data_IF_433819685390
#
_entry.id   IF_433819685390
#
_cell.length_a   1.000
_cell.length_b   1.000
_cell.length_c   1.000
_cell.angle_alpha   90.00
_cell.angle_beta   90.00
_cell.angle_gamma   90.00
#
_symmetry.space_group_name_H-M   'P 1'
#
loop_
_entity.id
_entity.type
_entity.pdbx_description
1 polymer ?
#
# COMPACT_ATOMS: atom_id res chain seq x y z
N UNK A 1 2.36 7.96 8.89
CA UNK A 1 2.39 8.63 8.06
C UNK A 1 1.01 9.97 8.66
N UNK A 2 1.65 10.90 8.63
CA UNK A 2 1.21 12.34 8.95
C UNK A 2 -0.08 12.33 7.62
N UNK A 3 -1.22 12.10 8.30
CA UNK A 3 -1.96 13.07 7.28
C UNK A 3 -2.52 14.65 7.54
N UNK A 4 -2.03 15.41 5.95
CA UNK A 4 -2.31 16.55 5.86
C UNK A 4 -3.39 16.72 6.75
N UNK A 5 -3.35 18.56 7.81
CA UNK A 5 -3.97 18.60 8.59
C UNK A 5 -4.93 20.45 7.90
N UNK A 6 -5.26 19.51 6.53
CA UNK A 6 -6.92 20.17 5.89
C UNK A 6 -8.42 19.97 6.03
N UNK A 7 -9.17 20.86 6.62
CA UNK A 7 -10.55 20.55 7.03
C UNK A 7 -11.10 19.50 5.75
N UNK A 8 -11.08 18.30 5.46
CA UNK A 8 -11.41 17.40 3.96
C UNK A 8 -12.56 17.54 4.15
N UNK A 9 -12.55 17.44 3.06
CA UNK A 9 -14.41 17.58 2.76
C UNK A 9 -14.69 16.17 2.49
N UNK A 10 -15.97 15.54 3.51
CA UNK A 10 -16.14 14.50 3.34
C UNK A 10 -16.70 13.98 1.61
N UNK A 11 -16.25 12.68 1.61
CA UNK A 11 -16.56 12.44 0.15
C UNK A 11 -18.03 11.68 -0.35
N UNK A 12 -18.38 12.31 -1.21
CA UNK A 12 -19.99 12.29 -1.69
C UNK A 12 -20.25 10.60 -1.76
N UNK A 13 -21.22 9.95 -1.45
CA UNK A 13 -21.86 8.65 -1.65
C UNK A 13 -21.23 8.50 -3.35
N UNK A 14 -21.42 8.99 -4.06
CA UNK A 14 -20.59 8.55 -5.69
C UNK A 14 -19.45 8.31 -5.52
N UNK A 15 -18.79 9.35 -4.73
CA UNK A 15 -17.14 9.27 -4.64
C UNK A 15 -16.95 8.12 -4.13
N UNK A 16 -17.46 7.68 -2.73
CA UNK A 16 -16.93 6.25 -1.78
C UNK A 16 -17.80 4.98 -3.05
N UNK A 17 -18.42 5.68 -3.62
CA UNK A 17 -18.97 4.13 -4.64
C UNK A 17 -18.26 4.02 -5.85
N UNK A 18 -17.57 5.07 -6.44
CA UNK A 18 -16.22 5.41 -6.94
C UNK A 18 -15.08 4.31 -6.34
N UNK A 19 -14.59 5.10 -5.62
CA UNK A 19 -13.73 4.51 -4.88
C UNK A 19 -13.60 2.47 -4.59
N UNK A 20 -14.99 2.15 -4.07
CA UNK A 20 -15.29 0.78 -3.69
C UNK A 20 -14.65 0.18 -4.72
N UNK A 21 -14.78 0.65 -6.37
CA UNK A 21 -14.89 0.15 -7.24
C UNK A 21 -13.58 0.01 -7.98
N UNK A 22 -12.52 0.88 -7.02
CA UNK A 22 -11.28 1.01 -7.82
C UNK A 22 -10.47 -0.12 -6.32
N UNK A 23 -10.61 0.12 -5.36
CA UNK A 23 -10.30 -0.59 -4.70
C UNK A 23 -10.50 -2.38 -4.46
N UNK A 24 -11.43 -2.29 -4.86
CA UNK A 24 -11.84 -3.73 -5.33
C UNK A 24 -12.32 -3.97 -6.82
N UNK A 25 -11.25 -4.36 -7.83
CA UNK A 25 -12.01 -4.30 -9.33
C UNK A 25 -12.76 -5.04 -9.45
N UNK A 26 -13.60 -6.65 -8.70
CA UNK A 26 -13.84 -7.39 -8.99
C UNK A 26 -15.22 -6.83 -8.77
N UNK A 27 -15.59 -6.08 -7.78
CA UNK A 27 -17.27 -5.73 -7.30
C UNK A 27 -17.80 -4.40 -8.81
N UNK A 28 -16.72 -4.57 -9.92
CA UNK A 28 -17.22 -3.74 -11.14
C UNK A 28 -18.16 -4.57 -11.93
N UNK A 29 -18.10 -6.06 -11.47
CA UNK A 29 -19.30 -7.18 -12.28
C UNK A 29 -20.50 -7.58 -11.78
N UNK A 30 -20.21 -7.62 -10.43
CA UNK A 30 -21.13 -7.39 -10.11
C UNK A 30 -22.28 -6.39 -9.30
N UNK A 31 -21.45 -5.06 -10.07
CA UNK A 31 -22.33 -3.69 -9.82
C UNK A 31 -23.74 -3.87 -10.69
N UNK A 32 -24.77 -3.68 -10.14
CA UNK A 32 -26.37 -3.69 -10.80
C UNK A 32 -26.22 -1.63 -11.58
N UNK A 33 -25.36 -0.75 -11.35
CA UNK A 33 -25.31 -0.05 -12.11
C UNK A 33 -23.98 0.28 -13.19
N UNK A 34 -24.12 0.85 -13.94
CA UNK A 34 -22.77 1.06 -15.31
C UNK A 34 -21.55 1.67 -14.22
N UNK A 35 -20.88 1.01 -13.93
CA UNK A 35 -19.55 1.47 -13.87
C UNK A 35 -19.30 2.73 -14.48
N UNK A 36 -18.69 3.74 -13.99
CA UNK A 36 -18.14 4.79 -14.44
C UNK A 36 -16.96 5.12 -13.39
N UNK A 37 -15.85 4.86 -13.91
CA UNK A 37 -14.05 5.10 -13.36
C UNK A 37 -13.92 6.77 -14.21
N UNK A 38 -13.14 7.36 -13.09
CA UNK A 38 -12.72 8.56 -13.17
C UNK A 38 -11.97 8.50 -14.60
N UNK A 39 -11.88 9.06 -15.88
CA UNK A 39 -11.62 9.61 -17.00
C UNK A 39 -9.89 9.07 -16.98
N UNK A 40 -9.26 9.45 -15.71
CA UNK A 40 -7.46 9.48 -15.54
C UNK A 40 -7.30 8.15 -14.89
N UNK A 41 -7.95 7.55 -14.10
CA UNK A 41 -8.32 6.48 -13.37
C UNK A 41 -8.24 4.95 -14.76
N UNK A 42 -9.14 5.26 -15.67
CA UNK A 42 -9.54 4.46 -17.09
C UNK A 42 -8.39 4.51 -18.21
N UNK A 43 -7.43 5.88 -18.10
CA UNK A 43 -6.21 5.90 -18.44
C UNK A 43 -5.19 5.28 -18.37
N UNK A 44 -5.00 5.23 -16.90
CA UNK A 44 -4.51 4.64 -16.09
C UNK A 44 -3.98 3.23 -15.97
N UNK A 45 -5.33 2.75 -15.86
CA UNK A 45 -5.45 1.09 -16.52
C UNK A 45 -5.29 0.52 -17.62
N UNK A 46 -5.85 1.52 -19.08
CA UNK A 46 -5.01 1.59 -20.39
C UNK A 46 -3.40 1.64 -20.38
N UNK A 47 -2.96 2.55 -19.97
CA UNK A 47 -1.47 2.62 -20.09
C UNK A 47 -0.83 0.95 -19.07
N UNK A 48 -1.25 1.36 -18.36
CA UNK A 48 -0.61 -0.29 -17.15
C UNK A 48 -0.76 -1.93 -17.88
N UNK A 49 -2.13 -1.61 -18.70
CA UNK A 49 -2.33 -2.69 -19.58
C UNK A 49 -1.09 -2.91 -21.01
N UNK A 50 -1.23 -1.66 -21.49
CA UNK A 50 -0.40 -1.26 -22.46
C UNK A 50 1.61 -1.86 -21.76
N UNK A 51 1.45 -1.39 -20.69
CA UNK A 51 3.21 -1.70 -20.12
C UNK A 51 3.16 -3.08 -19.89
N UNK A 52 2.24 -3.99 -19.29
CA UNK A 52 2.55 -5.53 -19.10
C UNK A 52 1.98 -6.15 -20.54
N UNK A 53 1.56 -5.64 -21.55
CA UNK A 53 2.10 -6.23 -22.88
C UNK A 53 3.51 -6.19 -23.03
N UNK A 54 4.04 -4.64 -23.24
CA UNK A 54 5.31 -4.89 -24.08
C UNK A 54 6.41 -4.78 -23.71
N UNK A 55 6.59 -5.22 -21.79
CA UNK A 55 7.33 -5.53 -20.94
C UNK A 55 7.42 -7.08 -20.97
N UNK A 56 6.19 -7.95 -21.02
CA UNK A 56 6.27 -9.06 -21.33
C UNK A 56 6.87 -9.38 -22.76
N UNK A 57 6.88 -8.88 -24.18
CA UNK A 57 7.44 -9.02 -24.74
C UNK A 57 8.92 -8.76 -25.13
N UNK A 58 9.60 -7.62 -24.01
CA UNK A 58 10.53 -7.42 -23.97
C UNK A 58 11.62 -8.22 -23.09
N UNK A 59 10.60 -8.77 -21.98
CA UNK A 59 11.44 -9.61 -21.35
C UNK A 59 11.55 -11.22 -21.96
N UNK A 60 10.86 -11.61 -22.81
CA UNK A 60 10.97 -12.55 -23.42
C UNK A 60 12.55 -12.35 -24.72
N UNK A 61 12.34 -11.17 -25.18
CA UNK A 61 13.49 -10.85 -26.60
C UNK A 61 14.77 -10.86 -25.58
N UNK A 62 14.73 -10.26 -24.31
CA UNK A 62 15.75 -10.02 -23.08
C UNK A 62 16.15 -11.74 -22.89
N UNK A 63 15.50 -12.23 -22.10
CA UNK A 63 15.70 -13.88 -22.35
C UNK A 63 16.89 -14.94 -23.54
N UNK A 64 16.48 -14.60 -24.56
CA UNK A 64 16.94 -14.94 -25.67
C UNK A 64 18.59 -14.61 -25.64
N UNK A 65 18.90 -13.32 -25.33
CA UNK A 65 20.33 -13.17 -25.28
C UNK A 65 21.49 -13.76 -24.38
N UNK A 66 21.08 -14.50 -23.39
CA UNK A 66 21.25 -15.43 -22.43
C UNK A 66 20.91 -17.22 -22.34
N UNK A 67 19.83 -17.25 -23.19
CA UNK A 67 18.84 -18.71 -23.22
C UNK A 67 19.81 -19.81 -23.47
N UNK A 68 21.31 -19.58 -24.04
CA UNK A 68 22.30 -20.58 -24.01
C UNK A 68 22.49 -20.80 -22.82
N UNK A 69 23.08 -19.86 -21.49
CA UNK A 69 22.87 -20.40 -20.29
C UNK A 69 21.79 -22.05 -19.48
N UNK A 70 20.78 -22.11 -20.31
CA UNK A 70 20.02 -23.38 -19.44
C UNK A 70 20.94 -24.72 -19.93
N UNK A 71 22.21 -24.90 -20.81
CA UNK A 71 22.62 -25.67 -20.93
C UNK A 71 23.80 -25.65 -20.73
N UNK A 72 24.62 -24.80 -20.16
CA UNK A 72 25.90 -24.60 -20.19
C UNK A 72 26.30 -24.74 -18.61
N UNK A 73 27.78 -25.84 -18.62
CA UNK A 73 28.04 -25.82 -17.04
C UNK A 73 29.37 -25.04 -16.79
N UNK A 74 29.37 -23.77 -16.02
CA UNK A 74 29.84 -22.57 -15.86
C UNK A 74 31.67 -22.59 -14.92
N UNK A 75 31.75 -24.19 -14.74
CA UNK A 75 33.17 -24.90 -14.44
C UNK A 75 33.65 -25.17 -15.22
N UNK A 76 32.91 -25.10 -16.50
CA UNK A 76 34.23 -25.88 -17.74
C UNK A 76 34.16 -25.02 -18.52
N UNK A 77 35.65 -25.20 -19.77
CA UNK A 77 36.15 -23.98 -20.42
C UNK A 77 35.31 -23.26 -21.29
N UNK A 78 34.21 -24.11 -22.11
CA UNK A 78 32.43 -23.58 -22.82
C UNK A 78 32.04 -22.82 -21.76
N UNK A 79 31.83 -23.24 -20.51
CA UNK A 79 30.97 -22.27 -20.04
C UNK A 79 31.67 -20.88 -19.16
N UNK A 80 33.10 -20.97 -18.98
CA UNK A 80 33.67 -19.94 -18.69
C UNK A 80 33.94 -18.87 -20.03
N UNK A 81 33.81 -19.25 -21.61
CA UNK A 81 33.99 -18.73 -22.31
C UNK A 81 32.52 -17.99 -22.81
N UNK A 82 31.41 -18.36 -22.54
CA UNK A 82 30.40 -18.36 -22.47
C UNK A 82 30.00 -16.93 -21.66
N UNK A 83 30.13 -17.09 -20.16
CA UNK A 83 30.53 -15.78 -18.90
C UNK A 83 31.15 -15.15 -19.58
N UNK A 84 32.16 -14.81 -20.13
CA UNK A 84 33.40 -13.77 -20.27
C UNK A 84 32.90 -13.18 -21.78
N UNK A 85 31.87 -14.28 -22.66
CA UNK A 85 30.94 -13.15 -23.80
C UNK A 85 29.71 -12.45 -23.29
N UNK A 86 29.29 -12.87 -22.58
CA UNK A 86 28.08 -11.81 -21.64
C UNK A 86 28.75 -11.06 -20.93
N UNK A 87 29.83 -10.88 -19.87
CA UNK A 87 30.33 -10.10 -19.48
C UNK A 87 30.62 -8.95 -20.48
N UNK A 88 30.96 -9.48 -21.49
CA UNK A 88 31.58 -8.16 -22.13
C UNK A 88 30.04 -7.72 -23.39
N UNK A 89 29.32 -8.36 -23.51
CA UNK A 89 27.84 -7.68 -24.90
C UNK A 89 26.49 -8.08 -23.84
N UNK A 90 26.12 -8.31 -22.68
CA UNK A 90 24.72 -8.56 -22.71
C UNK A 90 24.11 -7.17 -22.01
N UNK A 91 24.79 -6.22 -21.49
CA UNK A 91 24.71 -4.75 -21.14
C UNK A 91 24.41 -3.97 -22.32
N UNK A 92 25.22 -4.23 -23.28
CA UNK A 92 25.46 -3.08 -24.94
C UNK A 92 24.07 -3.91 -25.48
N UNK A 93 23.81 -5.48 -25.47
CA UNK A 93 23.13 -5.49 -26.06
C UNK A 93 21.41 -5.07 -26.07
N UNK A 94 20.93 -5.13 -24.64
CA UNK A 94 20.41 -4.93 -23.75
C UNK A 94 19.53 -3.61 -24.21
N UNK A 95 20.90 -2.31 -24.24
CA UNK A 95 20.62 -1.14 -24.16
C UNK A 95 20.33 -1.13 -25.37
N UNK A 96 20.39 -1.86 -26.96
CA UNK A 96 20.71 -1.72 -28.11
C UNK A 96 19.18 -2.12 -28.54
N UNK A 97 18.75 -2.98 -27.21
CA UNK A 97 17.19 -3.79 -27.03
C UNK A 97 16.58 -2.42 -26.94
N UNK A 98 16.53 -1.90 -25.77
CA UNK A 98 15.82 -0.74 -25.32
C UNK A 98 15.39 0.57 -26.38
N UNK A 99 16.91 1.14 -26.86
CA UNK A 99 17.02 1.94 -28.14
C UNK A 99 16.02 1.75 -29.20
N UNK A 100 15.78 0.11 -29.83
CA UNK A 100 15.76 -0.19 -30.81
C UNK A 100 13.75 -0.92 -30.82
N UNK A 101 13.77 -0.92 -29.20
CA UNK A 101 11.82 -1.73 -28.91
C UNK A 101 10.87 -0.30 -29.31
N UNK A 102 10.26 -0.84 -30.00
CA UNK A 102 8.89 0.03 -30.26
C UNK A 102 7.59 -0.12 -29.10
N UNK A 103 6.78 0.62 -29.10
CA UNK A 103 5.36 0.52 -28.22
C UNK A 103 4.47 1.63 -29.31
N UNK A 104 3.47 0.64 -29.74
CA UNK A 104 2.52 1.27 -30.71
C UNK A 104 2.92 2.50 -31.66
N UNK A 105 4.20 2.14 -32.38
CA UNK A 105 4.37 3.42 -33.14
C UNK A 105 5.67 4.22 -32.81
N UNK A 106 5.65 4.57 -31.75
CA UNK A 106 6.39 5.28 -30.64
C UNK A 106 7.79 4.34 -30.02
N UNK A 107 9.09 4.95 -30.12
CA UNK A 107 10.62 4.68 -29.47
C UNK A 107 10.55 4.51 -27.92
N UNK A 108 10.74 2.91 -27.22
CA UNK A 108 10.16 2.34 -25.58
C UNK A 108 10.81 3.82 -24.83
N UNK A 109 12.07 4.32 -25.50
CA UNK A 109 12.43 5.56 -24.69
C UNK A 109 11.40 6.92 -24.72
N UNK A 110 10.69 7.15 -25.15
CA UNK A 110 9.64 7.86 -25.15
C UNK A 110 8.47 7.58 -24.68
N UNK A 111 8.03 6.38 -25.47
CA UNK A 111 6.73 5.78 -24.09
C UNK A 111 7.27 5.58 -22.42
N UNK A 112 8.13 5.32 -22.48
CA UNK A 112 8.47 5.33 -20.83
C UNK A 112 8.75 6.47 -20.12
N UNK A 113 9.31 7.51 -20.75
CA UNK A 113 9.37 8.73 -20.08
C UNK A 113 8.30 9.91 -20.56
N UNK A 114 7.42 9.89 -21.25
CA UNK A 114 6.58 10.68 -21.74
C UNK A 114 5.28 10.25 -21.10
N UNK A 115 5.11 9.17 -22.20
CA UNK A 115 3.64 8.03 -21.98
C UNK A 115 3.14 7.76 -20.68
N UNK A 116 3.60 6.43 -20.18
CA UNK A 116 4.21 6.15 -19.03
C UNK A 116 4.84 6.73 -18.14
N UNK A 117 5.80 7.52 -17.96
CA UNK A 117 6.05 8.80 -17.10
C UNK A 117 5.71 9.34 -16.97
N UNK A 118 5.80 11.21 -17.26
CA UNK A 118 5.06 12.40 -16.92
C UNK A 118 3.67 12.45 -17.46
N UNK A 119 3.34 11.66 -18.16
CA UNK A 119 1.80 11.97 -18.74
C UNK A 119 1.03 11.45 -17.53
N UNK A 120 1.65 9.69 -17.61
CA UNK A 120 1.03 8.76 -16.22
C UNK A 120 0.96 9.11 -15.27
N UNK A 121 1.81 10.14 -14.64
CA UNK A 121 2.28 10.74 -13.00
C UNK A 121 1.33 11.89 -12.99
N UNK A 122 0.99 12.89 -14.11
CA UNK A 122 0.14 13.90 -14.40
C UNK A 122 -1.44 13.49 -14.08
N UNK A 123 -1.43 12.00 -14.42
CA UNK A 123 -3.31 12.00 -14.28
C UNK A 123 -3.36 10.85 -12.92
N UNK A 124 -2.02 10.39 -12.56
CA UNK A 124 -2.50 9.76 -11.51
C UNK A 124 -2.87 11.15 -10.40
N UNK A 125 -1.85 12.47 -10.15
CA UNK A 125 -1.61 13.43 -9.74
C UNK A 125 -3.20 14.15 -9.38
N UNK A 126 -3.84 14.12 -10.53
CA UNK A 126 -5.17 14.46 -10.62
C UNK A 126 -6.20 13.97 -10.20
N UNK A 127 -5.91 12.35 -10.21
CA UNK A 127 -6.79 11.77 -9.45
C UNK A 127 -6.57 12.28 -7.74
N UNK A 128 -5.42 12.33 -7.24
CA UNK A 128 -4.91 11.80 -5.68
C UNK A 128 -5.61 13.96 -5.50
N UNK A 129 -5.63 14.49 -6.32
CA UNK A 129 -6.09 16.12 -6.08
C UNK A 129 -7.57 15.58 -5.99
N UNK A 130 -8.53 15.23 -7.10
CA UNK A 130 -9.77 15.07 -7.29
C UNK A 130 -10.19 14.52 -5.48
N UNK A 131 -9.40 13.51 -5.55
CA UNK A 131 -9.60 12.75 -3.93
C UNK A 131 -9.10 13.45 -2.98
N UNK A 132 -8.68 14.23 -2.63
CA UNK A 132 -7.69 15.19 -1.88
C UNK A 132 -6.57 14.36 -0.65
N UNK A 133 -6.27 13.33 -2.06
CA UNK A 133 -4.29 12.88 -0.93
C UNK A 133 -3.82 13.32 -1.56
N UNK A 134 -3.40 14.68 -2.48
CA UNK A 134 -2.51 15.55 -2.64
C UNK A 134 -3.50 17.01 -2.99
N UNK A 135 -2.71 17.74 -2.45
CA UNK A 135 -3.44 19.34 -2.72
C UNK A 135 -3.57 19.81 -4.59
N UNK A 136 -3.96 20.89 -4.98
CA UNK A 136 -3.68 21.52 -6.00
C UNK A 136 -2.39 21.76 -6.41
N UNK A 137 -1.41 22.00 -5.14
CA UNK A 137 -0.32 23.50 -5.48
C UNK A 137 0.76 22.24 -5.84
N UNK A 138 0.18 20.78 -5.25
CA UNK A 138 1.33 19.31 -5.51
C UNK A 138 1.24 19.43 -6.71
N UNK A 139 -0.21 19.51 -7.52
CA UNK A 139 0.02 19.08 -8.68
C UNK A 139 0.81 19.98 -9.69
N UNK A 140 0.67 21.20 -9.31
CA UNK A 140 1.44 22.44 -10.19
C UNK A 140 2.40 22.33 -10.25
N UNK A 141 3.23 21.87 -9.26
CA UNK A 141 4.84 21.52 -8.90
C UNK A 141 4.81 20.47 -9.90
N UNK A 142 4.27 19.23 -9.99
CA UNK A 142 4.60 18.45 -10.59
C UNK A 142 4.82 18.77 -11.94
N UNK A 143 3.76 19.41 -12.76
CA UNK A 143 3.26 20.14 -14.19
C UNK A 143 4.68 21.25 -14.25
N UNK A 144 4.94 21.75 -13.45
CA UNK A 144 6.02 22.58 -13.50
C UNK A 144 7.57 21.95 -13.59
N UNK A 145 7.65 21.14 -13.46
CA UNK A 145 8.77 20.11 -13.75
C UNK A 145 8.70 20.17 -15.78
N UNK A 146 8.19 20.40 -16.21
CA UNK A 146 8.10 20.48 -17.51
C UNK A 146 8.14 21.72 -18.26
N UNK A 147 8.36 23.06 -17.10
CA UNK A 147 8.63 23.78 -17.64
C UNK A 147 10.07 24.56 -17.66
N UNK A 148 10.39 26.08 -18.61
CA UNK A 148 11.29 26.45 -18.31
C UNK A 148 12.34 26.64 -17.08
N UNK A 149 13.27 26.91 -16.79
CA UNK A 149 14.40 26.76 -15.99
C UNK A 149 13.46 27.84 -14.43
N UNK A 150 12.95 28.71 -14.79
CA UNK A 150 12.43 29.71 -14.13
C UNK A 150 11.33 29.44 -13.13
N UNK A 151 10.35 28.79 -13.06
CA UNK A 151 9.45 27.83 -13.00
C UNK A 151 9.99 26.47 -12.27
N UNK A 152 10.69 26.05 -12.44
CA UNK A 152 10.79 24.28 -11.97
C UNK A 152 10.94 24.30 -10.70
N UNK A 153 10.64 23.53 -9.99
CA UNK A 153 11.37 23.22 -8.86
C UNK A 153 12.51 22.72 -8.76
N UNK A 154 12.61 22.76 -7.07
CA UNK A 154 14.28 21.90 -7.23
C UNK A 154 14.19 20.40 -7.20
N UNK A 155 14.75 19.37 -8.15
CA UNK A 155 15.03 18.21 -8.84
C UNK A 155 16.22 17.58 -8.16
N UNK A 156 15.66 16.69 -7.47
CA UNK A 156 16.76 15.76 -6.95
C UNK A 156 16.49 14.12 -7.14
N UNK A 157 17.66 13.45 -7.26
CA UNK A 157 17.66 12.12 -7.05
C UNK A 157 18.44 11.88 -5.29
N UNK A 158 16.95 10.95 -5.08
CA UNK A 158 17.08 10.13 -4.03
C UNK A 158 18.60 9.35 -3.67
N UNK A 159 19.38 9.42 -2.61
CA UNK A 159 20.98 9.00 -2.86
C UNK A 159 21.32 8.89 -0.75
N UNK A 160 22.25 7.68 -0.99
CA UNK A 160 22.91 7.68 0.11
C UNK A 160 24.59 7.21 -0.11
N UNK A 161 25.41 7.96 0.63
CA UNK A 161 26.45 7.55 0.75
C UNK A 161 26.78 5.97 1.27
N UNK A 162 27.80 5.46 1.03
CA UNK A 162 28.67 4.20 1.12
C UNK A 162 30.14 3.75 0.81
N UNK A 163 30.64 3.30 1.68
CA UNK A 163 32.21 3.41 1.50
C UNK A 163 32.72 4.23 0.07
N UNK A 164 32.83 5.55 0.35
CA UNK A 164 33.00 6.70 -0.75
C UNK A 164 32.21 6.79 -2.22
N UNK A 165 31.33 5.64 -2.11
CA UNK A 165 30.05 5.55 -3.71
C UNK A 165 28.69 6.01 -3.13
N UNK A 166 28.39 7.37 -4.02
CA UNK A 166 27.05 8.12 -4.16
C UNK A 166 26.05 6.82 -4.89
N UNK A 167 25.20 6.49 -4.04
CA UNK A 167 24.10 5.37 -4.25
C UNK A 167 22.69 5.87 -4.73
N UNK A 168 22.15 6.22 -5.94
CA UNK A 168 20.86 6.31 -6.23
C UNK A 168 19.65 5.02 -5.92
N UNK A 169 18.81 5.92 -5.51
CA UNK A 169 17.43 5.09 -5.47
C UNK A 169 16.98 5.54 -6.64
N UNK A 170 16.68 4.01 -7.64
CA UNK A 170 16.88 4.07 -9.09
C UNK A 170 14.87 4.50 -9.10
N UNK A 171 15.01 5.53 -9.89
CA UNK A 171 13.81 6.23 -10.30
C UNK A 171 12.60 6.87 -9.24
N UNK A 172 13.56 6.56 -8.18
CA UNK A 172 12.77 7.69 -7.05
C UNK A 172 13.82 9.13 -6.93
N UNK A 173 12.66 9.78 -6.80
CA UNK A 173 13.31 11.64 -6.56
C UNK A 173 12.59 12.38 -5.46
N UNK A 174 13.03 13.38 -4.95
CA UNK A 174 11.99 14.47 -4.42
C UNK A 174 12.32 15.64 -5.27
N UNK A 175 11.16 16.27 -4.85
CA UNK A 175 10.72 17.92 -5.54
C UNK A 175 10.95 18.58 -4.13
N UNK A 176 11.26 19.94 -4.83
CA UNK A 176 10.87 20.74 -3.65
C UNK A 176 9.99 21.75 -4.25
N UNK A 177 9.43 23.03 -3.49
CA UNK A 177 8.52 23.74 -3.98
C UNK A 177 9.71 24.91 -4.85
N UNK A 178 10.68 25.24 -4.60
CA UNK A 178 11.80 26.26 -5.12
C UNK A 178 12.88 25.21 -5.22
N UNK A 179 13.65 25.98 -6.09
CA UNK A 179 15.21 25.15 -6.84
C UNK A 179 16.19 25.78 -6.05
N UNK A 180 15.80 26.94 -5.90
CA UNK A 180 16.77 27.79 -4.45
C UNK A 180 16.09 28.02 -2.68
N UNK A 181 17.02 27.27 -2.03
CA UNK A 181 18.47 26.99 -2.07
C UNK A 181 18.82 25.36 -2.34
N UNK A 182 19.55 25.38 -3.60
CA UNK A 182 20.07 23.85 -3.64
C UNK A 182 20.52 23.10 -2.67
N UNK A 183 19.80 22.40 -2.38
CA UNK A 183 19.94 21.26 -1.24
C UNK A 183 20.80 19.57 -1.58
N UNK A 184 21.22 19.28 -0.66
CA UNK A 184 22.60 18.10 -0.74
C UNK A 184 21.72 17.06 0.40
N UNK A 185 20.97 17.16 1.31
CA UNK A 185 20.64 16.54 2.86
C UNK A 185 19.03 16.83 2.83
N UNK A 186 18.40 15.55 3.55
CA UNK A 186 17.06 15.64 3.49
C UNK A 186 16.72 16.18 5.15
N UNK A 187 17.73 16.70 6.16
CA UNK A 187 17.99 17.38 7.01
C UNK A 187 18.47 19.19 7.14
N UNK A 188 18.42 19.37 6.02
CA UNK A 188 18.37 21.02 4.83
C UNK A 188 17.24 21.68 5.69
N UNK A 189 17.51 22.91 6.32
CA UNK A 189 16.25 24.06 6.10
C UNK A 189 15.98 24.19 5.00
N UNK A 190 14.80 23.75 4.29
CA UNK A 190 14.31 24.13 2.72
C UNK A 190 13.09 24.77 2.84
N UNK A 191 12.63 26.21 2.44
CA UNK A 191 11.39 26.42 2.80
C UNK A 191 10.72 25.52 1.71
N UNK A 192 8.93 25.15 2.82
CA UNK A 192 7.82 24.85 1.79
C UNK A 192 7.76 23.73 1.65
N UNK A 193 6.53 22.74 0.80
CA UNK A 193 6.18 21.19 0.66
C UNK A 193 7.15 21.15 0.03
N UNK A 194 7.40 19.42 0.22
CA UNK A 194 8.02 18.59 -1.07
C UNK A 194 7.82 17.35 -1.11
N UNK A 195 7.73 16.86 -2.13
CA UNK A 195 7.02 15.71 -2.94
C UNK A 195 7.92 14.83 -2.97
N UNK A 196 7.80 13.34 -2.48
CA UNK A 196 8.73 12.18 -2.62
C UNK A 196 7.87 11.48 -4.12
N UNK A 197 9.15 11.01 -4.93
CA UNK A 197 7.99 10.00 -5.80
C UNK A 197 8.83 8.82 -5.56
N UNK A 198 8.37 7.08 -5.40
CA UNK A 198 8.93 6.43 -5.64
C UNK A 198 8.09 5.20 -6.64
N UNK A 199 8.98 4.80 -7.51
CA UNK A 199 8.25 4.09 -8.55
C UNK A 199 6.93 3.13 -8.34
N UNK A 200 6.94 2.64 -6.83
CA UNK A 200 6.01 1.44 -6.07
C UNK A 200 5.28 2.25 -5.82
N UNK A 201 4.93 3.50 -5.30
CA UNK A 201 4.04 4.23 -4.12
C UNK A 201 3.36 5.59 -4.72
N UNK A 202 4.35 6.20 -5.92
CA UNK A 202 3.81 7.33 -6.54
C UNK A 202 4.43 8.27 -6.01
N UNK A 203 3.19 9.42 -6.21
CA UNK A 203 3.83 10.87 -5.49
C UNK A 203 3.02 11.01 -3.74
N UNK A 204 4.03 11.21 -2.96
CA UNK A 204 3.50 11.17 -1.37
C UNK A 204 4.02 13.15 -1.15
N UNK A 205 3.24 13.66 -0.59
CA UNK A 205 3.56 15.34 -0.01
C UNK A 205 3.94 15.30 1.52
N UNK A 206 4.83 16.14 1.66
CA UNK A 206 5.47 16.72 2.96
C UNK A 206 5.25 18.01 3.10
N UNK A 207 5.63 18.41 4.69
CA UNK A 207 5.27 19.60 5.21
C UNK A 207 6.41 19.91 4.94
N UNK A 208 7.67 19.19 4.65
CA UNK A 208 9.25 20.20 5.11
C UNK A 208 10.16 18.49 4.11
N UNK A 209 11.41 19.09 4.03
CA UNK A 209 12.55 17.88 4.06
C UNK A 209 12.44 17.25 5.44
N UNK A 210 12.41 18.00 6.25
CA UNK A 210 12.62 17.24 7.97
C UNK A 210 11.30 16.29 7.39
N UNK A 211 9.88 16.61 7.38
CA UNK A 211 9.25 15.65 7.64
C UNK A 211 9.23 14.56 6.94
N UNK A 212 9.78 14.86 5.78
CA UNK A 212 10.24 13.70 4.92
C UNK A 212 11.34 12.72 5.04
N UNK A 213 12.34 13.28 6.07
CA UNK A 213 13.30 12.46 6.43
C UNK A 213 12.32 11.80 7.82
N UNK A 214 11.89 11.83 8.18
CA UNK A 214 11.18 11.40 9.58
C UNK A 214 10.30 10.38 8.85
N UNK A 215 9.31 10.82 7.59
CA UNK A 215 8.57 9.89 7.13
C UNK A 215 9.10 9.00 6.85
N UNK A 216 10.59 8.96 5.80
CA UNK A 216 11.25 7.98 5.45
C UNK A 216 12.09 7.49 6.72
N UNK A 217 12.52 7.40 7.78
CA UNK A 217 13.17 6.53 8.88
C UNK A 217 11.83 6.10 9.38
N UNK A 218 10.31 6.64 9.47
CA UNK A 218 9.06 5.31 10.05
C UNK A 218 8.91 4.41 9.25
N UNK A 219 9.34 4.75 7.74
CA UNK A 219 8.92 3.62 6.92
C UNK A 219 10.25 2.36 6.80
N UNK A 220 11.35 2.95 7.06
CA UNK A 220 12.19 2.11 7.41
C UNK A 220 12.34 1.06 8.35
N UNK A 221 12.21 1.88 9.40
CA UNK A 221 11.13 1.19 10.54
C UNK A 221 10.80 -0.20 10.80
N UNK A 222 9.94 -0.14 9.62
CA UNK A 222 8.88 -1.70 9.55
C UNK A 222 10.01 -2.18 8.16
N UNK A 223 10.27 -3.52 8.54
CA UNK A 223 10.99 -5.14 7.60
C UNK A 223 10.12 -4.50 5.92
N UNK A 224 8.95 -4.47 6.45
CA UNK A 224 8.21 -4.16 5.04
C UNK A 224 8.79 -2.86 4.07
N UNK A 225 8.81 -2.02 5.24
CA UNK A 225 8.68 -0.54 4.10
C UNK A 225 10.28 -0.43 3.99
N UNK A 226 11.42 -1.19 4.51
CA UNK A 226 12.86 -0.98 4.41
C UNK A 226 12.78 -2.01 3.27
N UNK A 227 12.17 -3.38 3.00
CA UNK A 227 12.23 -4.18 1.51
C UNK A 227 11.56 -3.80 0.59
N UNK A 228 11.24 -2.61 0.63
CA UNK A 228 10.17 -1.85 -0.53
C UNK A 228 11.29 -0.94 -1.23
N UNK A 229 11.69 -0.31 -0.22
CA UNK A 229 12.99 0.98 -0.53
C UNK A 229 14.29 0.30 -0.72
N UNK A 230 14.83 -0.54 -0.37
CA UNK A 230 15.67 -1.36 -0.96
C UNK A 230 15.22 -2.02 -2.44
N UNK A 231 14.26 -1.99 -2.76
CA UNK A 231 13.96 -2.81 -3.94
C UNK A 231 14.40 -1.79 -5.35
N UNK A 232 14.50 -0.63 -4.96
CA UNK A 232 15.31 0.56 -5.93
C UNK A 232 16.29 0.79 -5.67
N UNK A 233 17.60 0.21 -4.67
CA UNK A 233 19.16 0.12 -4.34
C UNK A 233 19.53 -1.20 -5.74
N UNK A 234 20.74 -0.72 -5.93
CA UNK A 234 21.38 -2.07 -7.21
C UNK A 234 21.20 -3.37 -5.77
N UNK A 235 21.10 -4.25 -6.08
CA UNK A 235 21.18 -5.81 -5.55
C UNK A 235 21.90 -5.93 -4.69
N UNK A 236 23.44 -5.28 -4.44
CA UNK A 236 24.42 -5.62 -3.74
C UNK A 236 24.86 -4.42 -2.88
N UNK A 237 23.61 -3.46 -2.34
CA UNK A 237 23.20 -3.25 -1.19
C UNK A 237 21.96 -3.32 -0.78
N UNK A 238 21.04 -4.18 -1.33
CA UNK A 238 19.43 -4.22 -0.52
C UNK A 238 19.65 -5.07 0.98
N UNK A 239 20.95 -6.02 1.11
CA UNK A 239 21.34 -6.49 2.34
C UNK A 239 21.87 -5.59 3.61
N UNK A 240 21.31 -4.06 3.37
CA UNK A 240 21.76 -2.81 3.97
C UNK A 240 20.61 -2.79 5.01
N UNK A 241 20.42 -2.65 6.08
CA UNK A 241 19.58 -2.36 7.43
C UNK A 241 19.42 -0.86 7.09
N UNK A 242 18.20 -0.01 7.68
CA UNK A 242 18.47 1.34 7.34
C UNK A 242 19.10 2.32 8.60
N UNK A 243 20.32 1.62 9.34
CA UNK A 243 21.35 2.37 9.92
C UNK A 243 22.75 2.32 8.84
N UNK A 244 22.87 0.93 7.77
CA UNK A 244 23.88 1.27 6.77
C UNK A 244 23.39 2.08 5.45
N UNK A 245 22.09 2.46 5.25
CA UNK A 245 21.48 3.44 4.15
C UNK A 245 21.66 5.04 5.09
N UNK A 246 21.26 5.29 6.23
CA UNK A 246 21.35 6.86 6.28
C UNK A 246 22.06 6.99 7.09
N UNK A 247 22.58 8.36 6.95
CA UNK A 247 21.90 9.38 5.98
C UNK A 247 21.79 8.99 4.86
N UNK A 248 20.15 10.07 4.17
CA UNK A 248 20.21 9.86 2.76
C UNK A 248 20.53 11.15 2.56
N UNK A 249 20.87 11.48 1.02
CA UNK A 249 21.05 12.65 0.73
C UNK A 249 20.38 13.19 -0.91
N UNK A 250 20.37 14.45 -1.28
CA UNK A 250 19.58 14.29 -2.21
C UNK A 250 20.96 14.89 -3.86
N UNK A 251 20.69 14.76 -4.93
CA UNK A 251 21.75 14.56 -5.52
C UNK A 251 20.83 15.82 -6.58
N UNK A 252 20.93 17.06 -7.17
CA UNK A 252 20.55 17.75 -8.40
C UNK A 252 20.49 16.98 -9.61
N UNK A 253 19.42 17.17 -10.08
CA UNK A 253 19.04 16.77 -11.20
C UNK A 253 19.14 18.38 -11.95
N UNK A 254 20.29 18.14 -12.57
CA UNK A 254 20.51 19.28 -13.61
C UNK A 254 20.01 19.45 -15.13
N UNK A 255 20.76 18.31 -15.82
CA UNK A 255 21.22 17.99 -17.03
C UNK A 255 20.36 17.79 -17.88
N UNK A 256 19.33 17.41 -17.55
CA UNK A 256 18.05 16.54 -18.22
C UNK A 256 16.93 16.59 -17.82
N UNK A 257 15.76 16.28 -18.45
CA UNK A 257 14.20 16.06 -17.91
C UNK A 257 14.38 15.08 -16.54
N UNK A 258 13.43 15.44 -15.72
CA UNK A 258 13.04 14.62 -14.34
C UNK A 258 12.87 12.83 -15.21
N UNK A 259 12.37 12.98 -16.05
CA UNK A 259 11.82 11.60 -16.51
C UNK A 259 12.59 10.59 -17.18
N UNK A 260 13.62 11.45 -18.07
CA UNK A 260 15.08 10.87 -18.65
C UNK A 260 15.73 10.56 -17.90
N UNK A 261 15.71 11.22 -16.34
CA UNK A 261 16.44 10.69 -15.18
C UNK A 261 15.95 9.93 -14.70
N UNK A 262 14.74 9.52 -14.12
CA UNK A 262 14.23 8.61 -13.47
C UNK A 262 14.46 6.91 -14.15
N UNK A 263 13.98 7.26 -16.03
CA UNK A 263 14.31 6.42 -16.35
C UNK A 263 16.05 5.30 -16.51
N UNK A 264 16.74 6.83 -17.01
CA UNK A 264 18.32 6.17 -17.23
C UNK A 264 18.71 5.28 -16.02
N UNK A 265 18.30 5.98 -14.65
CA UNK A 265 18.73 5.38 -13.42
C UNK A 265 18.01 3.95 -12.81
N UNK A 266 17.02 3.43 -13.55
CA UNK A 266 16.49 2.17 -13.50
C UNK A 266 17.35 1.36 -14.36
N UNK A 267 17.39 2.00 -15.73
CA UNK A 267 18.52 1.11 -16.97
C UNK A 267 20.01 0.77 -15.89
N UNK A 268 20.47 2.02 -15.65
CA UNK A 268 21.80 1.96 -14.68
C UNK A 268 21.71 0.98 -13.62
N UNK A 269 21.24 1.00 -12.95
CA UNK A 269 20.58 0.01 -11.68
C UNK A 269 20.55 -1.51 -12.16
N UNK A 270 20.37 -1.22 -13.52
CA UNK A 270 19.52 -3.30 -14.42
C UNK A 270 21.31 -3.36 -14.35
N UNK A 271 21.73 -2.24 -14.85
CA UNK A 271 23.11 -2.89 -15.56
C UNK A 271 24.43 -2.81 -14.67
N UNK A 272 24.25 -2.57 -13.66
CA UNK A 272 24.78 -2.98 -11.98
C UNK A 272 24.29 -4.38 -11.70
N UNK A 273 23.20 -4.60 -11.78
CA UNK A 273 22.91 -5.62 -10.68
C UNK A 273 23.19 -7.35 -11.84
N UNK A 274 23.17 -6.87 -13.14
CA UNK A 274 23.72 -7.79 -14.48
C UNK A 274 25.20 -8.03 -13.75
N UNK A 275 26.03 -6.58 -13.64
CA UNK A 275 27.30 -7.16 -13.79
C UNK A 275 28.01 -7.60 -12.35
N UNK A 276 27.22 -7.34 -11.33
CA UNK A 276 27.24 -7.92 -10.16
C UNK A 276 26.81 -9.44 -10.15
N UNK A 277 25.74 -9.95 -10.90
CA UNK A 277 25.58 -11.48 -10.88
C UNK A 277 26.04 -12.29 -11.88
N UNK A 278 26.65 -11.72 -13.12
CA UNK A 278 28.05 -12.04 -13.73
C UNK A 278 29.57 -11.93 -13.40
N UNK A 279 30.08 -11.53 -12.13
CA UNK A 279 31.39 -11.35 -11.43
C UNK A 279 30.81 -12.42 -10.29
N UNK A 280 29.85 -12.49 -9.76
CA UNK A 280 29.26 -13.85 -8.41
C UNK A 280 29.56 -15.35 -9.68
N UNK A 281 29.05 -15.51 -10.14
CA UNK A 281 29.02 -16.45 -11.58
C UNK A 281 30.53 -16.13 -11.96
N UNK A 282 31.67 -15.61 -12.36
CA UNK A 282 33.24 -15.68 -12.41
C UNK A 282 33.66 -16.12 -11.85
N UNK A 283 33.53 -15.52 -10.39
CA UNK A 283 34.11 -15.91 -9.06
C UNK A 283 33.69 -17.72 -8.59
N UNK A 284 32.65 -17.97 -9.23
CA UNK A 284 32.18 -19.50 -8.99
C UNK A 284 30.92 -19.91 -7.85
N UNK A 285 30.50 -18.61 -7.44
CA UNK A 285 29.43 -18.46 -6.54
C UNK A 285 28.30 -18.84 -6.93
N UNK A 286 27.73 -18.64 -8.14
CA UNK A 286 26.46 -18.54 -9.00
C UNK A 286 26.84 -20.09 -9.89
N UNK A 287 25.98 -20.88 -10.00
CA UNK A 287 25.89 -22.03 -11.24
C UNK A 287 24.76 -21.17 -12.05
N UNK A 288 25.09 -21.85 -13.06
CA UNK A 288 24.36 -20.96 -14.68
C UNK A 288 22.47 -21.24 -14.63
N UNK A 289 21.77 -22.20 -13.58
CA UNK A 289 20.33 -21.84 -13.16
C UNK A 289 20.37 -20.36 -12.36
N UNK A 290 21.40 -20.15 -10.87
CA UNK A 290 21.10 -19.54 -10.37
C UNK A 290 21.65 -18.01 -10.91
N UNK A 291 22.43 -17.76 -11.93
CA UNK A 291 22.92 -16.65 -12.48
C UNK A 291 21.65 -16.59 -13.73
N UNK A 292 21.02 -17.22 -14.36
CA UNK A 292 19.90 -16.63 -15.22
C UNK A 292 18.84 -16.36 -14.32
N UNK A 293 18.46 -17.07 -13.00
CA UNK A 293 17.46 -16.45 -12.01
C UNK A 293 17.58 -15.05 -11.91
N UNK A 294 19.08 -14.82 -11.49
CA UNK A 294 19.75 -13.26 -11.30
C UNK A 294 19.81 -11.99 -12.54
N UNK A 295 19.74 -12.79 -14.04
CA UNK A 295 19.34 -12.09 -14.84
C UNK A 295 17.90 -11.37 -15.26
N UNK A 296 16.95 -12.62 -14.73
CA UNK A 296 16.02 -12.39 -15.10
C UNK A 296 15.66 -11.67 -14.36
N UNK A 297 15.74 -11.67 -13.03
CA UNK A 297 15.41 -10.41 -11.72
C UNK A 297 15.48 -9.32 -12.36
N UNK A 298 17.02 -8.96 -12.83
CA UNK A 298 17.49 -7.70 -12.62
C UNK A 298 16.62 -6.64 -14.30
N UNK A 299 16.14 -7.93 -14.83
CA UNK A 299 15.55 -7.42 -16.15
C UNK A 299 14.32 -6.96 -16.02
N UNK A 300 13.41 -8.09 -15.23
CA UNK A 300 12.11 -7.62 -14.49
C UNK A 300 12.16 -6.50 -13.83
N UNK A 301 13.42 -6.48 -12.51
CA UNK A 301 13.15 -5.39 -11.89
C UNK A 301 12.74 -4.08 -12.00
N UNK A 302 13.52 -3.80 -14.21
CA UNK A 302 13.79 -2.58 -14.37
C UNK A 302 12.68 -2.17 -15.76
N UNK A 303 11.57 -2.85 -15.03
CA UNK A 303 10.37 -2.64 -16.40
C UNK A 303 9.15 -2.31 -15.92
N UNK A 304 9.05 -1.17 -15.74
CA UNK A 304 7.36 -0.45 -15.02
C UNK A 304 6.34 -0.82 -15.28
N UNK A 305 5.71 -1.13 -14.27
CA UNK A 305 4.23 -1.36 -13.91
C UNK A 305 3.52 -0.29 -12.66
N UNK A 306 2.37 -0.53 -13.70
CA UNK A 306 1.90 0.83 -12.29
C UNK A 306 0.61 0.04 -11.25
N UNK A 307 0.87 -1.39 -10.85
CA UNK A 307 0.44 -2.05 -10.10
C UNK A 307 0.22 -1.87 -8.89
N UNK A 308 1.83 -1.74 -8.15
CA UNK A 308 1.76 -1.47 -7.19
C UNK A 308 1.55 -0.40 -6.45
N UNK A 309 1.93 0.91 -7.34
CA UNK A 309 1.18 2.43 -7.16
C UNK A 309 -0.66 2.64 -7.63
N UNK A 310 -1.07 2.06 -8.49
CA UNK A 310 -2.21 1.70 -7.88
C UNK A 310 -3.15 1.29 -6.89
N UNK A 311 -2.15 -0.31 -6.57
CA UNK A 311 -2.98 -0.76 -5.16
C UNK A 311 -2.73 0.12 -3.96
N UNK A 312 -1.26 0.66 -3.89
CA UNK A 312 -0.96 1.69 -2.59
C UNK A 312 -1.78 2.76 -2.88
N UNK A 313 -2.45 3.32 -4.00
CA UNK A 313 -3.27 4.68 -4.01
C UNK A 313 -5.11 4.04 -3.26
N UNK A 314 -5.21 2.73 -3.70
CA UNK A 314 -6.49 2.14 -3.67
C UNK A 314 -6.34 1.78 -1.83
N UNK A 315 -5.20 1.43 -1.05
CA UNK A 315 -4.99 1.26 0.33
C UNK A 315 -5.35 2.59 0.94
N UNK A 316 -4.44 3.60 0.50
CA UNK A 316 -4.82 5.20 0.60
C UNK A 316 -6.60 6.12 0.89
N UNK A 317 -7.08 5.39 -0.67
CA UNK A 317 -8.33 5.86 -0.67
C UNK A 317 -9.13 4.92 0.70
N UNK A 318 -8.90 3.63 1.08
CA UNK A 318 -9.43 2.87 1.74
C UNK A 318 -9.07 3.20 3.39
N UNK A 319 -8.08 3.99 3.89
CA UNK A 319 -7.83 4.30 4.78
C UNK A 319 -8.02 5.62 5.14
N UNK A 320 -8.21 6.60 4.29
CA UNK A 320 -8.95 8.15 4.21
C UNK A 320 -10.57 7.43 4.39
N UNK A 321 -11.22 6.78 3.47
CA UNK A 321 -12.79 6.70 3.44
C UNK A 321 -12.94 6.12 4.90
N UNK A 322 -12.34 5.37 5.18
CA UNK A 322 -12.83 4.32 6.81
C UNK A 322 -12.35 5.29 7.53
N UNK A 323 -11.38 6.18 7.50
CA UNK A 323 -11.13 8.01 8.43
C UNK A 323 -12.53 8.28 8.76
N UNK A 324 -12.85 8.99 7.63
CA UNK A 324 -14.19 9.92 7.07
C UNK A 324 -15.03 9.34 7.66
N UNK A 325 -15.41 7.96 7.85
CA UNK A 325 -16.21 7.33 9.02
C UNK A 325 -16.38 7.60 10.48
N UNK A 326 -15.15 7.58 10.62
CA UNK A 326 -14.70 7.83 12.21
C UNK A 326 -15.64 9.15 12.76
N UNK A 327 -16.11 9.13 14.01
CA UNK A 327 -16.91 10.03 14.04
C UNK A 327 -15.79 11.24 14.83
N UNK A 328 -16.44 12.47 14.79
CA UNK A 328 -16.00 13.83 14.60
C UNK A 328 -15.14 14.49 15.76
N UNK A 329 -15.76 13.38 16.86
CA UNK A 329 -14.79 14.16 18.16
C UNK A 329 -13.58 12.54 18.18
N UNK A 330 -13.83 11.68 17.58
CA UNK A 330 -12.24 11.19 17.64
C UNK A 330 -11.18 11.84 16.65
N UNK A 331 -11.68 11.97 15.50
CA UNK A 331 -10.62 12.49 14.23
C UNK A 331 -9.96 14.04 15.20
N UNK A 332 -10.98 14.57 15.82
CA UNK A 332 -10.24 15.91 16.39
C UNK A 332 -9.08 15.79 17.27
N UNK A 333 -9.25 14.28 17.64
CA UNK A 333 -7.85 14.11 18.93
C UNK A 333 -6.60 13.92 18.22
N UNK A 334 -5.59 14.29 19.21
CA UNK A 334 -4.21 14.41 19.20
C UNK A 334 -3.77 12.82 18.96
N UNK A 335 -2.83 12.10 18.54
CA UNK A 335 -2.39 10.63 18.41
C UNK A 335 -1.75 10.02 19.67
N UNK A 336 -1.49 11.15 20.25
CA UNK A 336 -1.33 10.13 21.37
C UNK A 336 -2.55 10.04 22.34
N UNK A 337 -3.21 11.13 22.15
CA UNK A 337 -5.26 10.67 23.22
C UNK A 337 -5.83 9.51 22.16
N UNK A 338 -5.65 9.63 20.56
CA UNK A 338 -6.36 8.23 20.00
C UNK A 338 -5.46 6.78 20.42
N UNK A 339 -4.00 7.09 20.62
CA UNK A 339 -3.67 5.54 20.93
C UNK A 339 -4.13 5.24 22.27
N UNK A 340 -4.22 6.48 23.40
CA UNK A 340 -4.61 6.11 24.93
C UNK A 340 -6.30 5.40 24.68
N UNK A 341 -7.09 6.11 23.55
CA UNK A 341 -8.06 5.55 23.66
C UNK A 341 -8.62 4.39 22.87
N UNK A 342 -7.66 4.22 22.10
CA UNK A 342 -8.00 2.84 21.33
C UNK A 342 -7.16 1.69 22.51
N UNK A 343 -6.21 1.80 23.27
CA UNK A 343 -6.11 1.30 24.50
C UNK A 343 -7.30 0.95 25.31
N UNK A 344 -7.99 1.88 25.62
CA UNK A 344 -8.90 1.93 26.49
C UNK A 344 -10.33 0.97 26.22
N UNK A 345 -10.01 1.59 24.10
CA UNK A 345 -11.08 0.29 23.74
C UNK A 345 -10.80 -1.08 23.47
N UNK A 346 -9.79 -1.26 23.66
CA UNK A 346 -9.46 -2.67 23.50
C UNK A 346 -9.55 -3.42 25.12
N UNK A 347 -8.71 -2.44 25.88
CA UNK A 347 -9.33 -3.46 27.23
C UNK A 347 -10.79 -3.17 27.55
N UNK A 348 -11.70 -2.62 27.11
CA UNK A 348 -13.23 -2.47 27.21
C UNK A 348 -13.87 -3.94 26.91
N UNK A 349 -13.38 -3.71 25.61
CA UNK A 349 -13.97 -4.99 24.41
C UNK A 349 -13.28 -6.32 25.33
N UNK A 350 -12.31 -6.54 25.72
CA UNK A 350 -11.50 -7.65 26.25
C UNK A 350 -12.28 -8.10 27.54
N UNK A 351 -12.83 -7.01 28.41
CA UNK A 351 -13.41 -7.25 29.60
C UNK A 351 -15.02 -7.37 29.37
N UNK A 352 -15.55 -6.81 28.11
CA UNK A 352 -16.89 -7.02 27.88
C UNK A 352 -16.73 -8.78 27.50
N UNK A 353 -15.87 -9.49 26.56
CA UNK A 353 -15.51 -10.89 26.15
C UNK A 353 -15.20 -11.43 27.12
N UNK A 354 -14.25 -10.96 28.12
CA UNK A 354 -14.38 -12.20 29.31
C UNK A 354 -15.41 -12.45 30.47
N UNK A 355 -16.44 -11.21 30.15
CA UNK A 355 -17.55 -11.21 31.12
C UNK A 355 -18.63 -12.16 30.31
N UNK A 356 -18.77 -12.04 29.16
CA UNK A 356 -19.64 -12.54 28.27
C UNK A 356 -19.27 -14.78 28.27
N UNK A 357 -18.15 -14.66 28.42
CA UNK A 357 -17.54 -15.90 28.43
C UNK A 357 -17.38 -16.68 29.68
N UNK A 358 -17.18 -15.67 30.72
CA UNK A 358 -17.57 -16.17 32.17
C UNK A 358 -19.12 -16.67 32.35
N UNK A 359 -20.72 -15.98 31.76
CA UNK A 359 -21.16 -15.94 32.31
C UNK A 359 -22.37 -16.80 31.37
N UNK A 360 -21.64 -17.14 29.61
CA UNK A 360 -21.71 -18.12 28.88
C UNK A 360 -23.63 -17.77 28.51
N UNK A 361 -24.25 -18.80 28.41
CA UNK A 361 -25.80 -18.56 28.42
C UNK A 361 -26.86 -17.63 29.28
N UNK A 362 -26.00 -17.73 30.40
CA UNK A 362 -26.55 -16.70 31.82
C UNK A 362 -26.43 -15.11 31.53
N UNK A 363 -25.49 -15.09 29.99
CA UNK A 363 -25.58 -13.53 30.15
C UNK A 363 -26.80 -12.39 30.02
N UNK A 364 -27.80 -13.04 30.57
CA UNK A 364 -28.93 -12.45 30.14
C UNK A 364 -30.21 -12.67 31.66
N UNK A 365 -30.31 -11.85 32.29
CA UNK A 365 -31.69 -12.63 33.62
C UNK A 365 -32.25 -13.00 33.08
N UNK A 366 -32.93 -13.48 31.98
CA UNK A 366 -34.01 -14.27 31.09
C UNK A 366 -33.30 -15.81 30.97
N UNK A 367 -32.17 -15.60 30.31
CA UNK A 367 -31.57 -16.75 30.00
C UNK A 367 -30.53 -17.40 31.25
N UNK A 368 -30.56 -16.62 32.47
CA UNK A 368 -30.45 -17.37 33.98
C UNK A 368 -31.66 -17.60 34.44
N UNK A 369 -32.87 -17.31 34.13
CA UNK A 369 -34.06 -17.80 34.88
C UNK A 369 -34.54 -19.44 34.33
N UNK A 370 -34.12 -18.74 32.78
CA UNK A 370 -34.67 -20.44 32.02
C UNK A 370 -33.33 -21.43 32.69
N UNK A 371 -32.32 -21.23 32.44
CA UNK A 371 -31.52 -22.32 33.54
C UNK A 371 -31.82 -22.75 34.36
N UNK A 372 -31.81 -21.69 35.37
CA UNK A 372 -32.36 -22.46 36.89
C UNK A 372 -33.47 -22.92 36.66
N UNK A 373 -34.46 -22.40 35.87
CA UNK A 373 -35.63 -23.37 36.11
C UNK A 373 -35.43 -24.82 35.50
N UNK A 374 -34.87 -25.04 34.37
CA UNK A 374 -34.60 -26.03 33.81
C UNK A 374 -33.70 -27.24 34.48
N UNK A 375 -32.79 -26.72 35.52
CA UNK A 375 -32.17 -27.68 36.34
C UNK A 375 -32.89 -28.01 37.66
N UNK A 376 -33.93 -26.69 38.22
CA UNK A 376 -34.74 -27.13 39.20
C UNK A 376 -35.85 -28.00 38.52
N UNK A 377 -36.29 -28.44 37.67
CA UNK A 377 -37.67 -28.92 36.87
C UNK A 377 -36.77 -30.56 36.89
N UNK A 378 -35.40 -30.27 36.24
CA UNK A 378 -34.92 -31.83 36.22
C UNK A 378 -34.48 -32.78 37.42
N UNK A 379 -33.83 -31.53 38.27
CA UNK A 379 -33.41 -32.23 39.73
C UNK A 379 -34.95 -32.53 40.80
N UNK A 380 -36.05 -31.87 40.66
CA UNK A 380 -37.05 -32.08 41.59
C UNK A 380 -37.71 -32.90 41.12
N UNK A 381 -38.40 -32.87 39.76
CA UNK A 381 -39.54 -33.70 39.32
C UNK A 381 -39.52 -34.60 37.55
N UNK A 382 -37.69 -34.76 37.75
CA UNK A 382 -37.36 -35.54 36.53
C UNK A 382 -38.14 -35.39 35.07
N UNK A 383 -38.59 -33.73 34.86
CA UNK A 383 -38.90 -33.34 33.63
C UNK A 383 -37.72 -32.80 33.27
N UNK A 384 -37.22 -33.13 31.94
CA UNK A 384 -35.50 -32.89 30.82
C UNK A 384 -36.27 -32.28 30.10
N UNK A 385 -37.34 -32.91 29.07
CA UNK A 385 -38.12 -32.28 27.68
C UNK A 385 -38.78 -31.06 27.87
N UNK A 386 -39.04 -30.59 29.43
CA UNK A 386 -39.60 -28.97 29.13
C UNK A 386 -38.99 -28.35 28.97
N UNK A 387 -39.70 -27.23 28.00
CA UNK A 387 -39.10 -25.67 27.77
C UNK A 387 -40.01 -24.91 29.07
N UNK A 388 -38.51 -24.39 30.39
CA UNK A 388 -39.66 -23.74 31.51
C UNK A 388 -40.39 -22.08 30.38
N UNK A 389 -40.00 -21.75 29.22
CA UNK A 389 -41.00 -20.76 28.81
C UNK A 389 -42.56 -20.71 28.34
N UNK A 390 -42.78 -22.63 28.09
CA UNK A 390 -43.75 -22.98 27.50
C UNK A 390 -44.67 -23.52 28.58
N UNK A 391 -43.68 -23.66 30.07
CA UNK A 391 -45.10 -23.56 31.59
C UNK A 391 -45.87 -22.19 31.46
N UNK A 392 -47.36 -22.06 31.29
CA UNK A 392 -47.86 -21.03 31.25
C UNK A 392 -48.78 -21.83 32.60
N UNK A 393 -48.81 -20.90 33.69
CA UNK A 393 -48.95 -20.88 34.86
C UNK A 393 -50.34 -19.64 34.82
N UNK A 394 -51.99 -20.29 35.05
CA UNK A 394 -53.16 -19.32 35.10
C UNK A 394 -53.29 -19.38 36.21
N UNK A 395 -53.35 -17.87 36.47
CA UNK A 395 -54.12 -17.67 38.21
C UNK A 395 -55.29 -17.37 38.25
N UNK A 396 -56.11 -17.73 39.20
CA UNK A 396 -57.61 -17.00 39.06
C UNK A 396 -57.46 -16.24 40.18
N UNK A 397 -57.88 -15.17 40.55
CA UNK A 397 -58.55 -14.40 41.79
C UNK A 397 -59.86 -13.18 41.85
N UNK A 398 -60.76 -13.90 42.96
CA UNK A 398 -61.34 -13.49 42.93
C UNK A 398 -61.42 -12.19 44.18
N UNK A 399 -61.51 -10.76 43.78
CA UNK A 399 -61.05 -9.62 44.35
C UNK A 399 -62.28 -9.03 45.03
N UNK A 400 -63.28 -8.99 46.18
CA UNK A 400 -64.44 -8.41 46.52
C UNK A 400 -64.30 -6.95 46.38
N UNK A 401 -65.58 -6.93 45.06
CA UNK A 401 -66.01 -5.71 44.96
C UNK A 401 -65.18 -5.45 43.27
N UNK A 402 -64.34 -5.85 43.03
CA UNK A 402 -63.83 -6.12 41.73
C UNK A 402 -64.36 -7.37 40.59
N UNK A 403 -64.15 -8.15 40.91
CA UNK A 403 -64.86 -9.82 40.71
C UNK A 403 -63.95 -10.77 39.92
N UNK A 404 -63.90 -11.33 39.41
CA UNK A 404 -62.77 -12.58 39.50
C UNK A 404 -62.16 -12.23 38.09
N UNK A 405 -60.60 -12.13 38.18
CA UNK A 405 -59.68 -12.01 37.15
C UNK A 405 -58.81 -13.47 36.80
N UNK A 406 -58.31 -13.75 35.38
CA UNK A 406 -57.75 -15.03 35.32
C UNK A 406 -56.25 -13.95 34.47
N UNK A 407 -55.31 -14.02 35.18
CA UNK A 407 -53.90 -13.86 34.61
C UNK A 407 -53.30 -15.24 34.13
N UNK A 408 -53.16 -15.31 32.64
CA UNK A 408 -51.90 -15.94 32.22
C UNK A 408 -50.89 -15.95 32.39
N UNK A 409 -49.30 -15.83 32.68
CA UNK A 409 -48.06 -15.78 32.34
C UNK A 409 -47.49 -17.08 32.32
N UNK A 410 -46.51 -17.19 31.59
CA UNK A 410 -45.07 -17.92 31.54
C UNK A 410 -44.80 -18.18 33.24
N UNK A 411 -44.06 -19.44 33.43
CA UNK A 411 -43.28 -19.43 34.51
C UNK A 411 -41.85 -18.54 34.51
N UNK A 412 -40.85 -18.36 33.18
CA UNK A 412 -40.52 -17.11 32.88
C UNK A 412 -41.03 -15.62 33.58
N UNK A 413 -41.97 -15.47 33.06
CA UNK A 413 -42.62 -14.03 33.13
C UNK A 413 -42.59 -13.49 34.57
N UNK A 414 -43.30 -14.44 34.85
CA UNK A 414 -43.40 -14.75 36.66
C UNK A 414 -42.09 -14.57 37.74
N UNK A 415 -41.23 -15.48 37.34
CA UNK A 415 -39.58 -15.37 37.94
C UNK A 415 -38.75 -13.90 37.46
N UNK A 416 -38.90 -13.28 36.64
CA UNK A 416 -38.17 -11.99 36.16
C UNK A 416 -39.44 -10.69 36.58
N UNK A 417 -40.57 -11.02 36.62
CA UNK A 417 -41.37 -9.88 37.21
C UNK A 417 -41.54 -9.69 38.54
N UNK A 418 -41.88 -11.45 39.13
CA UNK A 418 -42.00 -11.55 40.60
C UNK A 418 -43.56 -11.82 40.37
N UNK A 419 -44.03 -12.69 40.94
CA UNK A 419 -45.81 -12.74 41.13
C UNK A 419 -46.13 -11.27 41.82
N UNK A 420 -47.01 -10.54 40.43
CA UNK A 420 -47.85 -9.57 41.10
C UNK A 420 -48.25 -9.33 42.79
N UNK A 421 -47.41 -8.28 42.77
CA UNK A 421 -47.60 -7.35 44.46
C UNK A 421 -49.34 -8.52 45.49
N UNK A 422 -48.93 -8.39 46.17
CA UNK A 422 -49.77 -9.22 47.78
C UNK A 422 -51.18 -7.66 47.39
#
# INVERSE_FOLDING_TARGET
MSTPNNRHRSPTLQQIHSHLLEIDPTLRTHSKRPVTLPAERSALETTNATLKRVNTAYEQQAQRLYADLEHSDLSQAGGQQRLATLKTRLVQQLQRLDETSTVDGQSRKTFMTFTAGISALEQETRLNVSDYLLSPADQIMLEDCSRGPTFRPGMYALTFDYQDQTVAFAGAFVLTRQASPVVDSLSAAHPGPVLLFTPHRGLEAFDSLIDLNQGLQSVMATGAGLAELNRHLPVRYQHLDAIGIFPLGLQPIEDEPLFEHAYQAVLDKRANDIGYALNLAADGQLNAAQLKAHLDHAIKAALPELNMRLDFRAQLLLERDLFNTLPDWYRSLGNDQRSTLDQHLRSYNQARQTFLDLFGPASTPHALARHQWAEYLASQWDVHDLAPEQLQITTRRTVPKVGTYVQQRSLMELTLRGPAPR
#
